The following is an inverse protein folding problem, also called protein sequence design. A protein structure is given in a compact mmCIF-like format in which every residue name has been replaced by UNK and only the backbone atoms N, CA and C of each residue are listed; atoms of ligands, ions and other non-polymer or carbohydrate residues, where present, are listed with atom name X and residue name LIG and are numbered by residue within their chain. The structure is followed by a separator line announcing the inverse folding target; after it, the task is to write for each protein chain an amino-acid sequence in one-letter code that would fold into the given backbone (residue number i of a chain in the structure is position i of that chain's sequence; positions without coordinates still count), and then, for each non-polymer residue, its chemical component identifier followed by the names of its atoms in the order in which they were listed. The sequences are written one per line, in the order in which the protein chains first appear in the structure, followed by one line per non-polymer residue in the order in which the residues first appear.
data_IF_274887808297
#
_entry.id   IF_274887808297
#
_cell.length_a   1.000
_cell.length_b   1.000
_cell.length_c   1.000
_cell.angle_alpha   90.00
_cell.angle_beta   90.00
_cell.angle_gamma   90.00
#
_symmetry.space_group_name_H-M   'P 1'
#
loop_
_entity.id
_entity.type
_entity.pdbx_description
1 polymer ?
#
# COMPACT_ATOMS: atom_id res chain seq x y z
N UNK A 1 1.82 -5.78 57.87
CA UNK A 1 1.66 -5.89 56.40
C UNK A 1 2.89 -5.79 55.71
N UNK A 2 3.20 -7.05 55.39
CA UNK A 2 4.41 -6.50 54.21
C UNK A 2 4.42 -5.77 52.97
N UNK A 3 5.42 -5.03 52.97
CA UNK A 3 5.63 -4.08 51.85
C UNK A 3 5.95 -4.85 50.47
N UNK A 4 5.36 -4.78 49.65
CA UNK A 4 5.92 -5.70 48.25
C UNK A 4 6.90 -4.56 47.57
N UNK A 5 7.90 -5.35 47.16
CA UNK A 5 9.23 -4.84 46.24
C UNK A 5 8.49 -3.81 44.98
N UNK A 6 8.48 -2.72 45.24
CA UNK A 6 8.78 -1.93 43.99
C UNK A 6 9.02 -1.78 43.27
N UNK A 7 8.55 -2.56 41.50
CA UNK A 7 9.50 -2.58 40.70
C UNK A 7 9.85 -1.38 40.22
N UNK A 8 11.01 -1.04 40.09
CA UNK A 8 11.47 0.05 39.03
C UNK A 8 11.68 0.21 38.31
N UNK A 9 11.11 -0.72 37.12
CA UNK A 9 11.20 -0.94 36.12
C UNK A 9 9.99 0.29 35.40
N UNK A 10 9.68 0.94 36.10
CA UNK A 10 8.14 1.98 35.64
C UNK A 10 8.05 3.32 36.41
N UNK A 11 9.52 3.59 36.87
CA UNK A 11 9.57 4.64 37.41
C UNK A 11 9.56 5.87 36.42
N UNK A 12 10.21 5.46 35.16
CA UNK A 12 10.26 6.45 34.26
C UNK A 12 9.88 6.14 33.60
N UNK A 13 8.53 5.59 33.51
CA UNK A 13 7.05 5.83 32.55
C UNK A 13 6.16 6.97 32.62
N UNK A 14 6.16 7.47 31.27
CA UNK A 14 4.61 8.47 31.43
C UNK A 14 3.52 8.43 32.26
N UNK A 15 2.67 8.34 33.32
CA UNK A 15 1.59 8.37 34.13
C UNK A 15 1.16 9.25 33.29
N UNK A 16 -0.14 8.96 32.35
CA UNK A 16 -1.18 9.94 32.40
C UNK A 16 -1.66 10.02 30.46
N UNK A 17 -2.25 10.70 30.24
CA UNK A 17 -3.18 10.81 28.98
C UNK A 17 -2.46 11.43 28.30
N UNK A 18 -1.83 10.42 26.66
CA UNK A 18 -0.97 10.72 26.11
C UNK A 18 -1.43 12.07 25.40
N UNK A 19 -0.53 13.22 25.37
CA UNK A 19 -0.66 14.64 24.93
C UNK A 19 0.38 14.91 23.53
N UNK A 20 -0.31 14.57 21.95
CA UNK A 20 0.50 14.61 21.69
C UNK A 20 0.17 16.26 20.89
N UNK A 21 1.66 17.03 20.68
CA UNK A 21 1.92 18.32 20.49
C UNK A 21 1.71 17.69 18.37
N UNK A 22 1.10 18.70 18.06
CA UNK A 22 0.08 18.56 16.94
C UNK A 22 -1.17 19.03 16.71
N UNK A 23 -1.67 19.38 15.37
CA UNK A 23 -3.53 19.30 15.63
C UNK A 23 -3.49 18.16 15.15
N UNK A 24 -4.97 17.97 16.01
CA UNK A 24 -5.58 16.36 16.68
C UNK A 24 -5.94 16.68 14.95
N UNK A 25 -6.22 15.24 14.46
CA UNK A 25 -7.00 14.86 12.99
C UNK A 25 -8.31 14.30 14.51
N UNK A 26 -9.20 15.85 14.12
CA UNK A 26 -10.51 15.66 14.55
C UNK A 26 -11.28 14.48 14.18
N UNK A 27 -11.42 13.44 14.06
CA UNK A 27 -12.32 12.07 14.24
C UNK A 27 -13.88 13.07 13.42
N UNK A 28 -14.06 13.08 12.13
CA UNK A 28 -15.27 14.05 12.03
C UNK A 28 -16.68 12.83 12.42
N UNK A 29 -17.58 13.14 12.96
CA UNK A 29 -18.82 12.29 13.33
C UNK A 29 -19.70 12.50 12.28
N UNK A 30 -19.59 10.97 11.93
CA UNK A 30 -20.40 10.79 10.67
C UNK A 30 -22.28 11.57 10.97
N UNK A 31 -22.56 12.12 9.71
CA UNK A 31 -23.67 12.74 9.36
C UNK A 31 -23.48 12.54 8.31
N UNK A 32 -24.44 10.94 7.87
CA UNK A 32 -25.02 10.90 6.84
C UNK A 32 -25.34 12.09 5.56
N UNK A 33 -24.77 12.33 4.90
CA UNK A 33 -25.21 12.83 3.13
C UNK A 33 -24.98 12.32 1.89
N UNK A 34 -25.69 12.05 1.54
CA UNK A 34 -25.74 10.94 0.34
C UNK A 34 -25.26 11.79 -0.91
N UNK A 35 -24.41 12.20 -1.48
CA UNK A 35 -23.45 12.69 -2.84
C UNK A 35 -22.48 12.05 -3.20
N UNK A 36 -22.77 11.61 -4.46
CA UNK A 36 -22.28 11.41 -6.08
C UNK A 36 -21.03 10.43 -6.04
N UNK A 37 -20.71 10.12 -6.40
CA UNK A 37 -19.07 9.37 -6.79
C UNK A 37 -17.90 10.08 -7.24
N UNK A 38 -17.16 10.90 -6.35
CA UNK A 38 -15.76 10.78 -6.60
C UNK A 38 -14.79 9.63 -6.60
N UNK A 39 -14.44 9.49 -7.53
CA UNK A 39 -13.04 8.49 -7.86
C UNK A 39 -11.87 9.44 -6.60
N UNK A 40 -11.81 8.64 -5.38
CA UNK A 40 -10.56 9.48 -4.89
C UNK A 40 -9.51 8.44 -5.54
N UNK A 41 -8.53 9.86 -6.43
CA UNK A 41 -7.72 9.14 -7.05
C UNK A 41 -6.13 9.34 -5.77
N UNK A 42 -6.51 8.55 -4.73
CA UNK A 42 -5.67 8.46 -3.21
C UNK A 42 -5.02 7.61 -3.47
N UNK A 43 -3.95 7.73 -4.29
CA UNK A 43 -2.56 6.95 -4.18
C UNK A 43 -1.43 7.14 -5.54
N UNK A 44 -0.93 8.59 -5.81
CA UNK A 44 0.08 8.86 -6.18
C UNK A 44 1.04 8.98 -4.93
N UNK A 45 1.56 8.17 -4.75
CA UNK A 45 2.71 7.96 -3.74
C UNK A 45 3.99 8.49 -5.20
N UNK A 46 3.97 9.62 -5.66
CA UNK A 46 4.93 10.28 -5.83
C UNK A 46 5.93 10.48 -5.15
N UNK A 47 7.08 9.84 -5.24
CA UNK A 47 8.44 10.45 -4.14
C UNK A 47 8.68 11.97 -4.85
N UNK A 48 9.14 12.63 -3.51
CA UNK A 48 9.26 14.15 -4.06
C UNK A 48 10.19 13.95 -5.20
N UNK A 49 10.28 14.33 -6.50
CA UNK A 49 10.93 14.72 -6.68
C UNK A 49 11.67 16.13 -6.86
N UNK A 50 13.05 16.33 -6.51
CA UNK A 50 13.73 17.87 -6.39
C UNK A 50 14.62 18.02 -7.90
N UNK A 51 13.92 18.85 -8.52
CA UNK A 51 14.50 18.78 -10.02
C UNK A 51 15.96 19.92 -9.77
N UNK A 52 16.55 20.72 -8.82
CA UNK A 52 17.41 21.41 -8.01
C UNK A 52 18.52 21.01 -7.47
N UNK A 53 19.10 19.49 -8.37
CA UNK A 53 20.41 19.00 -7.80
C UNK A 53 21.32 18.59 -9.13
N UNK A 54 21.96 19.78 -9.51
CA UNK A 54 23.10 19.40 -10.77
C UNK A 54 23.75 18.43 -10.58
N UNK A 55 23.44 17.53 -10.64
CA UNK A 55 24.13 16.15 -10.47
C UNK A 55 24.99 15.60 -11.77
N UNK A 56 25.76 16.61 -12.37
CA UNK A 56 26.98 16.11 -13.52
C UNK A 56 28.03 15.52 -12.45
N UNK A 57 27.46 14.24 -12.43
CA UNK A 57 28.24 13.13 -12.14
C UNK A 57 28.15 11.67 -13.55
N UNK A 58 29.05 12.00 -14.22
CA UNK A 58 29.52 10.99 -15.51
C UNK A 58 29.68 9.65 -14.43
N UNK A 59 29.06 8.41 -14.33
CA UNK A 59 29.25 6.83 -14.52
C UNK A 59 28.25 6.07 -14.23
N UNK A 60 28.01 5.33 -15.83
CA UNK A 60 27.61 4.13 -15.84
C UNK A 60 26.20 4.03 -16.12
N UNK A 61 25.41 3.82 -17.59
CA UNK A 61 24.31 3.04 -17.97
C UNK A 61 24.05 1.87 -17.92
N UNK A 62 24.29 1.22 -17.49
CA UNK A 62 23.26 -0.19 -17.07
C UNK A 62 21.97 -0.47 -16.17
N UNK A 63 21.85 0.73 -15.52
CA UNK A 63 21.31 0.54 -14.51
C UNK A 63 19.27 0.47 -14.70
N UNK A 64 18.54 -0.72 -14.60
CA UNK A 64 17.07 -0.51 -14.49
C UNK A 64 16.19 0.84 -13.60
N UNK A 65 15.33 1.56 -14.33
CA UNK A 65 14.55 2.38 -13.48
C UNK A 65 13.89 1.71 -12.72
N UNK A 66 13.83 0.46 -11.98
CA UNK A 66 13.32 -0.32 -10.79
C UNK A 66 14.85 -0.13 -10.33
N UNK A 67 15.86 -0.36 -10.06
CA UNK A 67 17.10 -0.64 -9.73
C UNK A 67 17.42 0.81 -9.21
N UNK A 68 17.48 2.05 -9.96
CA UNK A 68 17.04 4.07 -9.42
C UNK A 68 16.09 3.89 -8.23
N UNK A 69 14.74 3.52 -8.58
CA UNK A 69 13.89 3.71 -7.57
C UNK A 69 14.28 2.72 -6.16
N UNK A 70 14.70 1.66 -5.92
CA UNK A 70 15.10 0.76 -4.89
C UNK A 70 16.05 1.43 -4.76
N UNK A 71 17.05 2.15 -5.08
CA UNK A 71 17.82 2.99 -4.39
C UNK A 71 17.65 3.89 -3.62
N UNK A 72 16.83 4.43 -4.35
CA UNK A 72 15.86 5.94 -3.71
C UNK A 72 15.23 5.49 -2.58
N UNK A 73 14.39 4.42 -2.40
CA UNK A 73 13.82 4.06 -0.76
C UNK A 73 15.24 3.43 -0.13
N UNK A 74 15.87 2.72 0.05
CA UNK A 74 17.00 2.41 0.09
C UNK A 74 17.78 3.33 1.56
N UNK A 75 18.14 4.40 0.64
CA UNK A 75 18.66 5.60 0.94
C UNK A 75 18.00 6.81 1.69
N UNK A 76 16.31 6.47 1.45
CA UNK A 76 16.00 7.34 2.31
C UNK A 76 15.54 7.23 4.31
N UNK A 77 15.69 8.53 4.63
CA UNK A 77 16.31 8.60 5.85
C UNK A 77 15.04 8.61 6.98
N UNK A 78 13.60 9.15 5.99
CA UNK A 78 12.07 9.29 6.58
C UNK A 78 11.65 7.68 6.38
N UNK A 79 12.34 6.56 5.89
CA UNK A 79 11.25 5.49 6.22
C UNK A 79 12.19 4.62 6.88
N UNK A 80 11.21 4.00 7.96
CA UNK A 80 11.19 2.99 8.87
C UNK A 80 11.73 1.57 8.03
N UNK A 81 12.76 0.84 8.58
CA UNK A 81 13.31 -1.14 7.86
C UNK A 81 12.14 -1.78 7.72
N UNK A 82 10.81 -1.52 8.03
CA UNK A 82 9.78 -2.08 7.22
C UNK A 82 9.05 -1.50 6.14
N UNK A 83 9.00 -0.10 6.28
CA UNK A 83 8.36 0.69 5.38
C UNK A 83 8.95 0.59 3.38
N UNK A 84 10.52 0.35 3.92
CA UNK A 84 11.56 0.71 2.98
C UNK A 84 11.47 -1.13 2.13
N UNK A 85 11.44 -2.42 3.05
CA UNK A 85 11.15 -3.65 2.34
C UNK A 85 9.73 -3.79 1.45
N UNK A 86 9.07 -2.98 2.63
CA UNK A 86 7.49 -3.06 1.70
C UNK A 86 7.92 -2.25 0.29
N UNK A 87 7.97 -1.06 0.36
CA UNK A 87 7.86 -0.78 -1.12
C UNK A 87 9.18 -1.40 -2.14
N UNK A 88 10.42 -1.59 -1.44
CA UNK A 88 11.43 -2.77 -2.08
C UNK A 88 9.99 -3.65 -3.33
N UNK A 89 9.67 -4.22 -2.10
CA UNK A 89 8.85 -5.52 -2.64
C UNK A 89 7.77 -5.13 -3.25
N UNK A 90 7.09 -4.15 -3.55
CA UNK A 90 5.96 -3.45 -3.97
C UNK A 90 6.60 -3.10 -5.57
N UNK A 91 7.80 -2.42 -5.37
CA UNK A 91 8.57 -2.09 -6.88
C UNK A 91 8.63 -3.27 -7.29
N UNK A 92 9.37 -4.30 -6.99
CA UNK A 92 9.55 -5.67 -7.75
C UNK A 92 8.15 -6.34 -8.03
N UNK A 93 6.82 -6.45 -7.92
CA UNK A 93 5.84 -7.05 -8.00
C UNK A 93 5.18 -6.09 -9.15
N UNK A 94 5.37 -4.55 -9.22
CA UNK A 94 4.82 -3.68 -10.37
C UNK A 94 5.57 -3.86 -11.04
N UNK A 95 7.05 -4.50 -11.23
CA UNK A 95 7.37 -4.60 -12.57
C UNK A 95 7.48 -5.85 -13.24
N UNK A 96 6.97 -6.88 -12.58
CA UNK A 96 6.00 -8.26 -13.13
C UNK A 96 4.87 -7.91 -13.43
N UNK A 97 4.40 -7.12 -12.69
CA UNK A 97 2.78 -6.88 -13.22
C UNK A 97 2.58 -6.20 -14.56
N UNK A 98 3.51 -5.49 -14.40
CA UNK A 98 3.59 -4.49 -16.09
C UNK A 98 3.61 -5.62 -17.10
N UNK A 99 4.72 -6.20 -16.72
CA UNK A 99 4.82 -7.30 -17.90
C UNK A 99 4.05 -7.95 -17.84
N UNK A 100 3.25 -8.80 -17.29
CA UNK A 100 2.19 -9.19 -17.56
C UNK A 100 0.73 -8.69 -18.32
N UNK A 101 1.02 -7.11 -17.97
CA UNK A 101 0.22 -6.45 -18.71
C UNK A 101 0.02 -6.36 -20.12
N UNK A 102 1.20 -6.05 -20.05
CA UNK A 102 2.25 -5.93 -21.29
C UNK A 102 1.99 -7.27 -22.60
N UNK A 103 2.38 -8.49 -22.09
CA UNK A 103 1.57 -9.20 -22.56
C UNK A 103 0.52 -9.73 -23.36
N UNK A 104 -0.92 -8.96 -22.44
CA UNK A 104 -2.18 -9.05 -23.24
C UNK A 104 -2.50 -7.44 -23.83
N UNK A 105 -3.02 -7.87 -25.13
CA UNK A 105 -3.47 -6.69 -25.55
C UNK A 105 -5.13 -6.56 -25.13
N UNK A 106 -5.23 -5.42 -24.84
CA UNK A 106 -6.91 -4.91 -24.33
C UNK A 106 -7.77 -5.82 -24.92
N UNK A 107 -7.82 -6.35 -26.02
CA UNK A 107 -8.79 -7.38 -26.74
C UNK A 107 -8.95 -8.37 -25.91
N UNK A 108 -7.29 -9.02 -26.17
CA UNK A 108 -7.36 -10.23 -25.56
C UNK A 108 -8.25 -10.50 -23.99
N UNK A 109 -7.86 -9.35 -23.38
CA UNK A 109 -8.07 -9.11 -21.70
C UNK A 109 -9.91 -9.37 -21.60
N UNK A 110 -10.75 -8.66 -22.52
CA UNK A 110 -11.63 -9.03 -23.02
C UNK A 110 -12.33 -10.36 -23.49
N UNK A 111 -11.79 -10.45 -24.09
CA UNK A 111 -12.01 -11.77 -24.83
C UNK A 111 -12.02 -13.39 -23.98
N UNK A 112 -10.94 -12.88 -22.91
CA UNK A 112 -10.57 -13.86 -21.77
C UNK A 112 -11.48 -13.70 -20.36
N UNK A 113 -12.34 -12.14 -20.69
CA UNK A 113 -13.41 -11.98 -19.53
C UNK A 113 -14.33 -12.80 -19.74
N UNK A 114 -14.74 -12.48 -21.41
CA UNK A 114 -16.18 -12.91 -21.99
C UNK A 114 -15.74 -14.43 -21.66
N UNK A 115 -14.73 -15.17 -21.91
CA UNK A 115 -14.95 -16.29 -21.90
C UNK A 115 -14.73 -16.94 -20.30
N UNK A 116 -14.55 -16.23 -19.54
CA UNK A 116 -14.19 -16.81 -18.02
C UNK A 116 -16.35 -16.32 -17.63
N UNK A 117 -17.04 -15.81 -18.46
CA UNK A 117 -18.35 -14.96 -17.75
C UNK A 117 -19.34 -16.17 -18.68
N UNK A 118 -18.93 -16.93 -19.87
CA UNK A 118 -19.33 -17.82 -20.12
C UNK A 118 -19.50 -19.42 -19.59
N UNK A 119 -18.14 -19.77 -18.92
CA UNK A 119 -17.93 -20.23 -17.96
C UNK A 119 -18.43 -20.92 -16.29
N UNK A 120 -18.71 -19.47 -16.02
CA UNK A 120 -19.49 -19.19 -14.94
C UNK A 120 -20.21 -19.83 -14.83
N UNK A 121 -21.13 -20.82 -13.70
CA UNK A 121 -22.54 -21.40 -13.38
C UNK A 121 -23.26 -19.93 -13.00
N UNK A 122 -24.72 -19.37 -13.46
CA UNK A 122 -25.64 -18.84 -13.56
C UNK A 122 -26.28 -19.33 -11.98
N UNK A 123 -26.44 -20.59 -12.16
CA UNK A 123 -26.41 -20.90 -10.21
C UNK A 123 -25.14 -21.05 -9.35
N UNK A 124 -25.31 -20.75 -8.55
CA UNK A 124 -24.62 -21.07 -7.21
C UNK A 124 -24.72 -22.28 -6.00
N UNK A 125 -26.72 -22.64 -6.74
CA UNK A 125 -26.99 -23.56 -5.74
C UNK A 125 -27.11 -24.75 -6.58
N UNK A 126 -27.78 -26.06 -5.51
CA UNK A 126 -28.07 -26.79 -5.80
C UNK A 126 -29.63 -27.03 -5.98
N UNK A 127 -30.17 -27.35 -7.22
CA UNK A 127 -31.09 -27.66 -6.80
C UNK A 127 -31.62 -28.53 -5.68
N UNK A 128 -32.90 -28.49 -5.26
CA UNK A 128 -33.21 -29.30 -3.94
C UNK A 128 -34.07 -30.72 -4.71
N UNK A 129 -33.18 -31.69 -4.78
CA UNK A 129 -33.43 -32.89 -5.01
C UNK A 129 -34.14 -33.94 -4.05
N UNK A 130 -35.33 -33.80 -3.83
CA UNK A 130 -36.40 -34.34 -3.27
C UNK A 130 -35.96 -36.04 -3.41
N UNK A 131 -35.77 -36.70 -2.08
CA UNK A 131 -36.30 -38.22 -2.28
C UNK A 131 -37.67 -38.54 -2.85
N UNK A 132 -38.14 -39.19 -4.38
CA UNK A 132 -39.08 -39.02 -4.75
C UNK A 132 -39.37 -40.77 -4.28
#
# INVERSE_FOLDING_TARGET
MKDLPTDKSYENTIRGSLKLKGKIIMKKKNAVTVIETEVDDSEKLLIPYNPNKNDTAVVDSQSSESDKKIERVKNNPYLTASEKAFKIAQIKRNAKKIDAILAETHRQRVEKFNDKLTKLSEHFDIPKVGPG
#
